data_IF_805698484010
#
_entry.id   IF_805698484010
#
_cell.length_a   1.000
_cell.length_b   1.000
_cell.length_c   1.000
_cell.angle_alpha   90.00
_cell.angle_beta   90.00
_cell.angle_gamma   90.00
#
_symmetry.space_group_name_H-M   'P 1'
#
loop_
_entity.id
_entity.type
_entity.pdbx_description
1 polymer ?
#
# COMPACT_ATOMS: atom_id res chain seq x y z
N UNK A 1 15.20 25.62 7.72
CA UNK A 1 14.54 24.32 7.93
C UNK A 1 15.26 23.09 6.87
N UNK A 2 16.32 22.91 8.37
CA UNK A 2 16.53 21.53 8.58
C UNK A 2 16.25 20.10 9.32
N UNK A 3 14.99 20.42 9.46
CA UNK A 3 14.70 19.77 10.78
C UNK A 3 13.89 18.33 10.40
N UNK A 4 14.13 17.83 9.38
CA UNK A 4 13.77 16.42 8.95
C UNK A 4 14.27 15.76 7.65
N UNK A 5 15.20 16.28 6.72
CA UNK A 5 15.93 16.05 5.94
C UNK A 5 15.16 15.33 4.85
N UNK A 6 13.86 15.46 4.62
CA UNK A 6 13.05 14.76 3.84
C UNK A 6 13.28 15.52 2.09
N UNK A 7 13.17 14.58 0.92
CA UNK A 7 13.51 15.03 -0.25
C UNK A 7 12.20 16.14 -0.94
N UNK A 8 12.10 16.42 -2.05
CA UNK A 8 10.83 17.22 -2.86
C UNK A 8 10.10 16.41 -3.27
N UNK A 9 10.59 15.36 -3.53
CA UNK A 9 9.52 13.94 -4.51
C UNK A 9 8.93 13.32 -2.87
N UNK A 10 9.06 13.17 -1.77
CA UNK A 10 9.01 12.56 -0.42
C UNK A 10 7.67 14.14 0.04
N UNK A 11 8.12 15.09 -0.53
CA UNK A 11 7.03 15.69 0.49
C UNK A 11 5.82 16.35 -0.80
N UNK A 12 6.12 16.22 -2.21
CA UNK A 12 5.07 15.85 -3.31
C UNK A 12 4.09 14.91 -3.24
N UNK A 13 4.64 13.88 -2.83
CA UNK A 13 3.98 12.44 -2.68
C UNK A 13 3.09 12.55 -1.07
N UNK A 14 3.42 13.49 -0.20
CA UNK A 14 2.39 13.83 0.91
C UNK A 14 1.55 14.38 0.15
N UNK A 15 1.78 15.29 -0.02
CA UNK A 15 1.08 16.51 -1.11
C UNK A 15 -0.11 16.03 -1.48
N UNK A 16 -0.23 15.26 -2.75
CA UNK A 16 -0.87 14.24 -3.57
C UNK A 16 -1.94 13.26 -2.63
N UNK A 17 -1.10 12.30 -1.43
CA UNK A 17 -2.10 11.62 -0.65
C UNK A 17 -2.67 12.77 0.35
N UNK A 18 -3.09 14.09 -0.22
CA UNK A 18 -3.67 14.69 0.96
C UNK A 18 -2.83 14.58 2.45
N UNK A 19 -2.07 14.74 2.72
CA UNK A 19 -1.52 13.83 4.27
C UNK A 19 -1.27 15.83 4.91
N UNK A 20 -0.57 16.54 3.84
CA UNK A 20 -0.24 18.18 3.84
C UNK A 20 -0.52 19.04 2.69
N UNK A 21 -0.83 20.43 2.99
CA UNK A 21 -0.95 21.13 2.22
C UNK A 21 -0.12 22.05 2.39
N UNK A 22 -0.07 22.74 1.24
CA UNK A 22 1.41 23.70 0.68
C UNK A 22 0.66 24.71 0.51
N UNK A 23 0.72 26.04 1.16
CA UNK A 23 0.56 27.83 1.45
C UNK A 23 1.22 28.67 0.36
N UNK A 24 0.43 28.89 -0.60
CA UNK A 24 1.67 29.27 -1.55
C UNK A 24 3.04 28.91 -1.90
N UNK A 25 4.32 29.71 -2.20
CA UNK A 25 5.82 29.14 -2.17
C UNK A 25 6.16 28.46 -0.90
N UNK A 26 5.80 28.35 0.03
CA UNK A 26 5.62 28.23 1.91
C UNK A 26 5.45 27.00 1.93
N UNK A 27 6.52 26.16 2.55
CA UNK A 27 6.02 24.84 2.97
C UNK A 27 5.28 25.38 4.08
N UNK A 28 3.60 24.95 4.05
CA UNK A 28 2.31 25.14 5.70
C UNK A 28 1.63 24.00 5.78
N UNK A 29 2.24 23.45 7.17
CA UNK A 29 2.08 23.12 8.03
C UNK A 29 3.24 21.82 8.59
N UNK A 30 3.91 22.53 9.42
CA UNK A 30 5.35 21.72 10.00
C UNK A 30 4.58 20.57 11.10
N UNK A 31 3.34 20.89 11.86
CA UNK A 31 2.85 20.62 12.72
C UNK A 31 2.02 18.85 12.11
N UNK A 32 1.28 19.49 10.86
CA UNK A 32 1.29 18.24 9.65
C UNK A 32 1.84 17.54 9.65
N UNK A 33 3.51 18.19 9.32
CA UNK A 33 4.63 17.11 8.35
C UNK A 33 4.91 16.32 9.82
N UNK A 34 5.14 17.17 10.69
CA UNK A 34 5.69 16.07 12.01
C UNK A 34 4.89 14.72 12.61
N UNK A 35 3.22 15.55 13.00
CA UNK A 35 2.52 14.44 13.12
C UNK A 35 2.69 12.96 11.58
N UNK A 36 2.84 13.28 10.60
CA UNK A 36 3.14 12.23 9.17
C UNK A 36 4.64 11.65 9.48
N UNK A 37 5.46 12.34 9.86
CA UNK A 37 6.35 11.96 10.23
C UNK A 37 6.44 11.26 11.18
N UNK A 38 5.93 11.27 12.67
CA UNK A 38 5.79 10.43 13.42
C UNK A 38 5.06 8.98 12.87
N UNK A 39 4.21 8.98 12.46
CA UNK A 39 3.59 7.67 11.50
C UNK A 39 4.66 7.05 10.57
N UNK A 40 5.33 5.78 11.63
CA UNK A 40 6.30 4.77 11.22
C UNK A 40 5.47 4.17 9.37
N UNK A 41 4.16 3.65 9.53
CA UNK A 41 3.80 3.11 8.52
C UNK A 41 3.27 4.09 7.31
N UNK A 42 3.42 5.11 7.77
CA UNK A 42 3.32 6.10 6.61
C UNK A 42 4.35 6.64 5.83
N UNK A 43 5.48 6.69 6.62
CA UNK A 43 6.82 6.92 5.84
C UNK A 43 7.54 6.37 5.53
N UNK A 44 7.18 4.77 5.58
CA UNK A 44 7.61 3.60 5.26
C UNK A 44 6.97 3.13 3.79
N UNK A 45 5.83 3.13 3.67
CA UNK A 45 5.21 2.88 2.70
C UNK A 45 5.65 4.16 1.04
N UNK A 46 5.00 5.39 2.10
CA UNK A 46 5.74 6.43 0.98
C UNK A 46 7.34 6.24 0.29
N UNK A 47 8.06 5.83 1.35
CA UNK A 47 9.30 5.48 0.38
C UNK A 47 9.74 3.87 -0.21
N UNK A 48 8.61 3.07 0.20
CA UNK A 48 9.11 1.91 -0.13
C UNK A 48 8.65 2.27 -1.97
N UNK A 49 7.28 3.24 -1.91
CA UNK A 49 7.02 3.46 -3.10
C UNK A 49 7.51 4.37 -4.12
N UNK A 50 8.50 4.95 -3.44
CA UNK A 50 9.31 6.01 -4.27
C UNK A 50 10.65 6.18 -4.64
N UNK A 51 10.98 4.64 -3.78
CA UNK A 51 12.09 3.99 -4.22
C UNK A 51 11.96 3.19 -5.14
N UNK A 52 10.77 2.44 -5.36
CA UNK A 52 10.31 1.57 -6.59
C UNK A 52 9.90 2.20 -7.83
N UNK A 53 9.31 3.70 -7.27
CA UNK A 53 8.57 4.27 -8.67
C UNK A 53 8.64 5.64 -8.27
N UNK A 54 9.70 6.33 -8.19
CA UNK A 54 10.48 7.86 -7.99
C UNK A 54 9.29 8.68 -8.60
N UNK A 55 8.90 8.59 -9.74
CA UNK A 55 8.56 9.93 -10.53
C UNK A 55 6.88 9.61 -10.25
N UNK A 56 6.38 8.95 -9.44
CA UNK A 56 4.95 8.42 -9.58
C UNK A 56 3.96 9.43 -8.69
N UNK A 57 4.66 10.20 -7.69
CA UNK A 57 3.96 11.63 -7.38
C UNK A 57 3.39 12.64 -8.49
N UNK A 58 3.84 12.19 -10.31
CA UNK A 58 3.16 12.92 -10.80
C UNK A 58 1.67 12.52 -11.52
N UNK A 59 1.14 11.03 -10.95
CA UNK A 59 -0.06 10.48 -11.29
C UNK A 59 -0.46 10.08 -9.88
N UNK A 60 -1.53 11.13 -9.60
CA UNK A 60 -2.02 11.61 -7.86
C UNK A 60 -3.12 10.03 -7.77
N UNK A 61 -3.84 9.49 -8.77
CA UNK A 61 -4.35 8.19 -8.94
C UNK A 61 -3.59 7.20 -8.37
N UNK A 62 -3.00 6.79 -9.28
CA UNK A 62 -1.93 5.53 -9.53
C UNK A 62 -1.06 5.66 -7.93
N UNK A 63 -0.54 6.73 -7.44
CA UNK A 63 0.18 6.93 -6.46
C UNK A 63 -0.83 6.31 -5.41
N UNK A 64 -1.63 7.14 -5.32
CA UNK A 64 -3.02 6.85 -4.20
C UNK A 64 -3.09 5.18 -4.31
N UNK A 65 -3.33 4.84 -5.24
CA UNK A 65 -3.59 2.89 -5.60
C UNK A 65 -2.62 2.51 -4.67
N UNK A 66 -1.32 2.61 -5.36
CA UNK A 66 0.04 1.91 -4.68
C UNK A 66 -0.20 2.31 -3.27
N UNK A 67 -0.35 3.25 -2.50
CA UNK A 67 0.15 3.44 -1.30
C UNK A 67 -1.23 2.91 -0.63
N UNK A 68 -2.78 2.69 -1.04
CA UNK A 68 -3.75 1.81 -0.13
C UNK A 68 -2.88 0.50 -0.72
N UNK A 69 -2.31 0.12 -1.54
CA UNK A 69 -2.22 -1.27 -1.50
C UNK A 69 -0.93 -2.05 -0.68
N UNK A 70 -0.20 -0.84 -0.53
CA UNK A 70 1.68 -1.15 0.40
C UNK A 70 0.79 -0.79 1.87
N UNK A 71 -0.03 -0.38 1.70
CA UNK A 71 -0.65 0.17 3.52
C UNK A 71 -1.10 -1.10 3.83
N UNK A 72 -2.47 -1.51 2.92
CA UNK A 72 -2.74 -2.99 2.84
C UNK A 72 -1.87 -4.43 3.31
N UNK A 73 -0.66 -4.30 2.54
CA UNK A 73 -0.04 -5.16 2.52
C UNK A 73 0.89 -5.12 3.99
N UNK A 74 1.50 -3.69 4.41
CA UNK A 74 1.89 -3.53 5.89
C UNK A 74 1.22 -4.70 6.74
N UNK A 75 -0.43 -4.02 6.64
CA UNK A 75 -1.34 -5.03 7.58
C UNK A 75 -1.54 -6.18 7.36
N UNK A 76 -0.84 -7.11 6.86
CA UNK A 76 -1.29 -8.46 6.65
C UNK A 76 -2.10 -9.07 5.52
N UNK A 77 -2.43 -7.87 4.83
CA UNK A 77 -3.89 -7.67 4.16
C UNK A 77 -3.29 -7.44 2.42
N UNK A 78 -3.84 -8.81 1.96
CA UNK A 78 -3.56 -9.15 0.51
C UNK A 78 -4.68 -8.83 -0.18
N UNK A 79 -4.80 -8.50 -2.02
CA UNK A 79 -5.97 -8.22 -2.53
C UNK A 79 -6.14 -9.63 -3.44
N UNK A 80 -7.19 -10.29 -3.52
CA UNK A 80 -7.83 -11.21 -4.77
C UNK A 80 -6.73 -11.17 -6.04
N UNK A 81 -6.93 -9.67 -6.69
CA UNK A 81 -5.99 -9.57 -7.56
C UNK A 81 -4.51 -9.74 -7.51
N UNK A 82 -4.30 -9.65 -6.40
CA UNK A 82 -2.30 -10.24 -6.20
C UNK A 82 -2.51 -11.57 -5.97
N UNK A 83 -3.07 -12.21 -5.48
CA UNK A 83 -3.40 -13.54 -5.29
C UNK A 83 -3.35 -14.07 -6.91
N UNK A 84 -4.24 -13.72 -7.44
CA UNK A 84 -4.18 -14.08 -9.18
C UNK A 84 -3.75 -14.07 -9.96
N UNK A 85 -2.54 -12.67 -9.83
CA UNK A 85 -1.03 -12.68 -10.59
C UNK A 85 -0.33 -13.53 -9.87
N UNK A 86 0.28 -13.46 -9.01
CA UNK A 86 1.26 -14.79 -8.10
C UNK A 86 1.23 -15.76 -8.59
N UNK A 87 -0.51 -16.80 -8.57
CA UNK A 87 -0.41 -17.51 -9.43
C UNK A 87 -0.94 -17.79 -10.97
N UNK A 88 -1.04 -16.81 -11.63
CA UNK A 88 -1.15 -16.68 -12.96
C UNK A 88 -2.73 -17.56 -13.51
N UNK A 89 -3.78 -16.75 -12.10
CA UNK A 89 -5.12 -17.85 -12.62
C UNK A 89 -6.34 -16.68 -12.28
N UNK A 90 -6.92 -16.99 -12.41
CA UNK A 90 -8.59 -15.65 -13.19
C UNK A 90 -8.98 -15.40 -11.65
N UNK A 91 -9.44 -13.74 -11.67
CA UNK A 91 -9.79 -13.13 -10.53
C UNK A 91 -11.08 -13.89 -10.11
N UNK A 92 -11.43 -14.92 -10.78
CA UNK A 92 -12.98 -15.68 -10.10
C UNK A 92 -12.21 -16.73 -9.25
N UNK A 93 -11.10 -17.45 -10.29
CA UNK A 93 -10.61 -18.18 -9.07
C UNK A 93 -9.64 -18.31 -7.75
N UNK A 94 -9.42 -16.48 -7.68
CA UNK A 94 -8.70 -16.09 -6.47
C UNK A 94 -9.74 -15.43 -5.61
N UNK A 95 -11.23 -15.48 -5.75
CA UNK A 95 -12.49 -14.95 -5.39
C UNK A 95 -12.76 -15.80 -4.56
N UNK A 96 -12.80 -17.45 -5.14
CA UNK A 96 -13.00 -18.55 -4.81
C UNK A 96 -12.03 -18.92 -4.02
N UNK A 97 -11.16 -18.81 -3.93
CA UNK A 97 -9.91 -19.07 -2.61
C UNK A 97 -10.57 -18.19 -1.62
N UNK A 98 -10.44 -16.81 -1.59
CA UNK A 98 -10.59 -15.88 -0.66
C UNK A 98 -11.79 -16.51 0.03
N UNK A 99 -12.77 -16.98 -0.44
CA UNK A 99 -14.03 -17.21 -0.12
C UNK A 99 -13.83 -18.75 1.01
N UNK A 100 -13.25 -19.47 0.38
CA UNK A 100 -13.69 -21.41 0.70
C UNK A 100 -12.17 -21.68 1.35
N UNK A 101 -11.06 -21.05 0.83
CA UNK A 101 -9.80 -21.75 1.52
C UNK A 101 -9.17 -20.41 2.11
N UNK A 102 -9.08 -19.50 2.27
CA UNK A 102 -7.92 -18.49 2.87
C UNK A 102 -9.10 -17.19 4.31
N UNK A 103 -8.76 -17.16 5.07
CA UNK A 103 -9.07 -16.43 5.99
C UNK A 103 -9.17 -14.24 5.22
N UNK A 104 -10.29 -14.22 5.03
CA UNK A 104 -10.71 -13.11 4.59
C UNK A 104 -11.02 -12.27 5.17
N UNK A 105 -11.19 -10.65 4.61
CA UNK A 105 -11.79 -9.47 5.24
C UNK A 105 -12.53 -8.79 4.36
N UNK A 106 -13.73 -8.12 4.35
CA UNK A 106 -14.52 -7.63 3.43
C UNK A 106 -14.36 -5.88 3.87
N UNK A 107 -13.57 -5.18 3.21
CA UNK A 107 -13.74 -3.22 3.05
C UNK A 107 -13.79 -2.84 2.16
N UNK A 108 -15.06 -2.42 2.53
CA UNK A 108 -15.97 -1.77 1.59
C UNK A 108 -16.57 -2.89 0.76
N UNK A 109 -16.81 -2.69 -0.47
CA UNK A 109 -16.96 -3.66 -1.75
C UNK A 109 -16.33 -4.68 -1.86
N UNK A 110 -14.77 -4.47 -1.74
CA UNK A 110 -13.75 -5.43 -2.02
C UNK A 110 -13.50 -6.58 -1.13
N UNK A 111 -12.79 -7.63 -1.16
CA UNK A 111 -12.26 -8.59 -0.25
C UNK A 111 -10.86 -8.58 -0.59
N UNK A 112 -10.37 -8.65 1.05
CA UNK A 112 -8.42 -8.75 1.40
C UNK A 112 -8.52 -9.97 2.16
N UNK A 113 -7.41 -10.66 1.87
CA UNK A 113 -6.68 -11.96 2.41
C UNK A 113 -6.17 -11.75 3.20
N UNK A 114 -6.05 -12.27 4.90
CA UNK A 114 -5.00 -12.24 5.82
C UNK A 114 -4.33 -12.93 5.13
N UNK A 115 -2.53 -12.75 5.23
CA UNK A 115 -1.46 -13.36 5.14
C UNK A 115 -1.16 -13.83 6.85
N UNK A 116 -1.90 -14.60 7.31
CA UNK A 116 -1.74 -15.64 7.98
C UNK A 116 -1.29 -17.06 8.04
N UNK A 117 -1.01 -17.88 8.82
CA UNK A 117 -0.45 -19.28 8.75
C UNK A 117 -1.76 -20.05 7.38
N UNK A 118 -2.40 -19.66 8.14
CA UNK A 118 -3.58 -20.17 6.91
C UNK A 118 -2.97 -20.34 5.32
N UNK A 119 -2.62 -18.60 5.13
CA UNK A 119 -2.51 -18.28 3.74
C UNK A 119 -0.96 -19.19 3.37
N UNK A 120 -0.10 -18.89 4.15
CA UNK A 120 1.33 -19.23 3.50
C UNK A 120 1.03 -20.89 3.24
N UNK A 121 0.73 -21.68 4.37
CA UNK A 121 0.13 -23.27 4.14
C UNK A 121 -0.65 -23.28 2.95
N UNK A 122 -1.50 -22.51 2.38
CA UNK A 122 -1.80 -22.70 1.22
C UNK A 122 -1.03 -22.25 -0.16
N UNK A 123 0.14 -20.85 0.34
CA UNK A 123 0.57 -20.83 -1.11
C UNK A 123 1.64 -21.86 -1.33
N UNK A 124 2.37 -22.41 0.37
CA UNK A 124 3.02 -23.86 0.03
C UNK A 124 2.57 -25.09 -0.66
N UNK A 125 1.04 -25.31 -0.68
CA UNK A 125 1.06 -26.45 -0.90
C UNK A 125 0.21 -26.14 -2.62
N UNK A 126 0.01 -24.93 -3.11
CA UNK A 126 -0.17 -25.01 -3.98
C UNK A 126 0.79 -24.59 -5.21
N UNK A 127 2.31 -24.16 -4.17
CA UNK A 127 3.67 -24.11 -5.02
C UNK A 127 4.18 -25.94 -4.99
N UNK A 128 3.93 -26.65 -3.87
CA UNK A 128 4.20 -27.61 -4.17
C UNK A 128 3.33 -28.60 -5.42
N UNK A 129 2.13 -28.39 -5.83
CA UNK A 129 1.27 -28.97 -6.59
C UNK A 129 1.45 -28.52 -8.05
N UNK A 130 2.40 -28.04 -8.54
CA UNK A 130 2.71 -27.42 -9.79
C UNK A 130 4.35 -28.36 -10.19
#
# INVERSE_FOLDING_TARGET
>A
MKRYKVNISFLCALKRLGFIIFRGYKYVDEDGLASVMANRAIVEVVSEILAEKPYVYFDANRLRSLFRRTMLRKQGLIGTGDIARMFGRSYQWANNVARRKLNSVRIGKRRFIKMDEKFFEFIDNEMNAR
#
